data_IF_947161408080
#
_entry.id   IF_947161408080
#
_cell.length_a   1.000
_cell.length_b   1.000
_cell.length_c   1.000
_cell.angle_alpha   90.00
_cell.angle_beta   90.00
_cell.angle_gamma   90.00
#
_symmetry.space_group_name_H-M   'P 1'
#
loop_
_entity.id
_entity.type
_entity.pdbx_description
1 polymer ?
#
# COMPACT_ATOMS: atom_id res chain seq x y z
N UNK A 1 25.57 -12.97 -20.32
CA UNK A 1 26.75 -12.56 -20.37
C UNK A 1 27.52 -11.41 -20.74
N UNK A 2 27.80 -10.44 -20.10
CA UNK A 2 27.77 -9.45 -19.60
C UNK A 2 28.39 -8.09 -20.79
N UNK A 3 27.81 -7.00 -21.32
CA UNK A 3 28.21 -6.33 -22.11
C UNK A 3 29.36 -5.75 -22.26
N UNK A 4 29.82 -5.33 -21.11
CA UNK A 4 30.64 -5.12 -20.10
C UNK A 4 32.12 -5.48 -20.90
N UNK A 5 32.30 -7.01 -21.46
CA UNK A 5 33.69 -7.71 -22.14
C UNK A 5 33.93 -7.15 -23.17
N UNK A 6 33.08 -6.66 -23.87
CA UNK A 6 33.92 -5.72 -24.99
C UNK A 6 34.63 -4.03 -24.61
N UNK A 7 34.72 -3.74 -23.48
CA UNK A 7 35.35 -2.92 -22.61
C UNK A 7 37.08 -3.61 -22.99
N UNK A 8 37.76 -3.48 -23.74
CA UNK A 8 39.09 -3.86 -23.88
C UNK A 8 40.08 -3.60 -22.13
N UNK A 9 40.29 -4.57 -21.76
CA UNK A 9 41.30 -4.79 -20.36
C UNK A 9 40.61 -4.60 -18.80
N UNK A 10 39.17 -4.99 -19.15
CA UNK A 10 38.66 -4.89 -17.40
C UNK A 10 38.77 -6.75 -17.42
N UNK A 11 39.18 -6.68 -16.13
CA UNK A 11 39.68 -8.00 -15.29
C UNK A 11 38.45 -8.65 -14.95
N UNK A 12 38.52 -9.59 -14.74
CA UNK A 12 36.87 -10.69 -14.00
C UNK A 12 36.79 -10.01 -12.85
N UNK A 13 37.88 -9.87 -11.82
CA UNK A 13 36.99 -9.83 -10.51
C UNK A 13 37.10 -8.02 -10.88
N UNK A 14 37.46 -7.61 -11.71
CA UNK A 14 36.77 -5.59 -11.59
C UNK A 14 35.78 -5.77 -12.34
N UNK A 15 34.84 -7.28 -12.94
CA UNK A 15 33.84 -6.88 -13.74
C UNK A 15 32.95 -7.62 -12.71
N UNK A 16 33.23 -8.50 -11.92
CA UNK A 16 32.57 -8.46 -10.73
C UNK A 16 32.08 -7.68 -9.51
N UNK A 17 33.35 -6.55 -9.40
CA UNK A 17 32.71 -5.84 -8.88
C UNK A 17 31.77 -4.57 -9.41
N UNK A 18 32.19 -4.66 -10.73
CA UNK A 18 31.32 -3.42 -11.39
C UNK A 18 29.68 -3.95 -11.43
N UNK A 19 29.59 -5.39 -11.60
CA UNK A 19 27.91 -6.08 -11.42
C UNK A 19 27.41 -6.08 -10.35
N UNK A 20 27.92 -5.83 -9.05
CA UNK A 20 28.14 -5.93 -7.76
C UNK A 20 27.64 -4.37 -7.25
N UNK A 21 28.19 -3.63 -7.54
CA UNK A 21 28.17 -2.24 -8.23
C UNK A 21 26.64 -1.80 -8.50
N UNK A 22 26.45 -2.19 -9.29
CA UNK A 22 25.16 -2.68 -10.09
C UNK A 22 25.08 -1.78 -11.54
N UNK A 23 26.31 -1.72 -12.43
CA UNK A 23 26.54 -1.65 -13.50
C UNK A 23 27.14 -2.94 -14.18
N UNK A 24 26.01 -3.37 -14.84
CA UNK A 24 25.67 -4.44 -15.93
C UNK A 24 26.04 -4.17 -16.81
N UNK A 25 25.40 -2.62 -17.67
CA UNK A 25 25.09 -2.65 -18.92
C UNK A 25 25.77 -1.31 -19.55
N UNK A 26 26.61 -1.48 -21.03
CA UNK A 26 27.95 -0.25 -20.99
C UNK A 26 26.83 1.23 -21.15
N UNK A 27 25.72 0.73 -21.48
CA UNK A 27 24.97 2.61 -21.00
C UNK A 27 25.18 3.10 -19.64
N UNK A 28 25.03 2.09 -18.77
CA UNK A 28 25.16 2.79 -17.70
C UNK A 28 26.39 3.32 -17.33
N UNK A 29 27.69 2.94 -17.66
CA UNK A 29 28.90 3.26 -17.60
C UNK A 29 29.16 4.85 -18.14
N UNK A 30 28.78 5.00 -19.33
CA UNK A 30 28.30 6.14 -20.01
C UNK A 30 27.98 7.48 -19.43
N UNK A 31 26.68 7.19 -18.88
CA UNK A 31 25.96 8.20 -18.41
C UNK A 31 26.83 8.62 -16.54
N UNK A 32 27.37 7.89 -15.95
CA UNK A 32 27.48 8.30 -14.36
C UNK A 32 29.32 8.78 -14.75
N UNK A 33 29.42 10.01 -13.93
CA UNK A 33 30.51 10.52 -13.20
C UNK A 33 31.88 9.73 -12.76
N UNK A 34 33.05 9.73 -13.05
CA UNK A 34 34.06 8.56 -13.05
C UNK A 34 33.98 8.65 -11.88
N UNK A 35 33.93 10.21 -10.53
CA UNK A 35 34.65 10.19 -9.41
C UNK A 35 33.22 9.44 -8.59
N UNK A 36 31.93 9.93 -8.97
CA UNK A 36 30.98 8.85 -8.22
C UNK A 36 31.23 7.41 -8.59
N UNK A 37 31.08 6.78 -9.80
CA UNK A 37 31.68 5.21 -10.40
C UNK A 37 32.79 4.45 -9.09
N UNK A 38 33.65 5.61 -8.86
CA UNK A 38 34.88 5.07 -8.27
C UNK A 38 34.26 5.08 -6.77
N UNK A 39 33.72 5.94 -6.24
CA UNK A 39 33.48 6.03 -4.90
C UNK A 39 32.54 4.91 -4.52
N UNK A 40 31.53 4.01 -5.42
CA UNK A 40 31.02 3.35 -5.32
C UNK A 40 31.29 1.73 -5.60
N UNK A 41 32.61 2.01 -6.42
CA UNK A 41 33.49 0.75 -6.38
C UNK A 41 33.98 0.59 -5.14
N UNK A 42 34.45 1.60 -4.45
CA UNK A 42 35.66 1.13 -3.28
C UNK A 42 34.60 0.56 -2.23
N UNK A 43 33.02 1.68 -1.94
CA UNK A 43 32.66 1.03 -1.01
C UNK A 43 32.04 -0.49 -0.79
N UNK A 44 31.79 -0.64 -2.50
CA UNK A 44 31.46 -1.97 -2.71
C UNK A 44 32.92 -3.10 -2.50
N UNK A 45 33.74 -2.87 -2.73
CA UNK A 45 34.75 -3.65 -2.63
C UNK A 45 34.64 -3.79 -0.88
N UNK A 46 35.22 -2.48 -0.38
CA UNK A 46 35.20 -2.78 1.08
C UNK A 46 34.20 -3.68 1.64
N UNK A 47 33.01 -3.61 1.62
CA UNK A 47 32.14 -4.42 1.84
C UNK A 47 31.68 -6.15 1.25
N UNK A 48 32.80 -6.04 -0.25
CA UNK A 48 32.56 -7.71 -0.50
C UNK A 48 33.91 -8.47 -0.48
N UNK A 49 35.25 -7.37 -0.19
CA UNK A 49 36.63 -7.97 0.02
C UNK A 49 36.61 -8.46 -1.63
N UNK A 50 36.71 -8.03 -2.83
CA UNK A 50 35.67 -8.65 -4.25
C UNK A 50 37.57 -8.81 -4.63
N UNK A 51 38.07 -7.96 -4.71
CA UNK A 51 39.25 -7.46 -5.20
C UNK A 51 40.13 -7.22 -3.86
N UNK A 52 41.66 -7.22 -3.71
CA UNK A 52 42.34 -7.20 -2.84
C UNK A 52 42.97 -5.10 -2.57
N UNK A 53 42.86 -4.62 -3.61
CA UNK A 53 42.42 -3.17 -3.70
C UNK A 53 42.09 -2.82 -4.87
N UNK A 54 41.26 -2.20 -4.24
CA UNK A 54 40.01 -1.05 -4.81
C UNK A 54 40.60 -0.23 -6.61
N UNK A 55 39.83 -0.34 -7.18
CA UNK A 55 40.49 -0.28 -8.93
C UNK A 55 40.70 1.33 -8.43
N UNK A 56 41.74 2.21 -9.28
CA UNK A 56 42.76 3.30 -8.92
C UNK A 56 41.31 4.45 -9.92
N UNK A 57 41.20 5.67 -9.37
CA UNK A 57 40.46 6.66 -10.29
C UNK A 57 40.76 7.03 -11.42
N UNK A 58 41.74 6.90 -11.58
CA UNK A 58 42.38 6.77 -13.22
C UNK A 58 42.32 5.85 -13.97
N UNK A 59 42.46 4.34 -14.16
CA UNK A 59 41.59 3.11 -13.96
C UNK A 59 39.83 2.94 -14.61
N UNK A 60 39.49 4.04 -13.67
CA UNK A 60 38.08 3.95 -13.36
C UNK A 60 37.54 5.07 -14.58
N UNK A 61 38.59 6.43 -14.73
CA UNK A 61 38.26 7.05 -15.99
C UNK A 61 38.62 6.47 -17.23
N UNK A 62 39.22 5.78 -17.55
CA UNK A 62 39.43 4.95 -18.62
C UNK A 62 38.77 4.21 -18.95
N UNK A 63 38.07 3.17 -18.36
CA UNK A 63 36.72 2.57 -18.08
C UNK A 63 35.80 3.48 -18.63
N UNK A 64 35.23 4.47 -18.17
CA UNK A 64 34.54 5.81 -18.50
C UNK A 64 34.24 6.27 -19.94
N UNK A 65 35.83 7.16 -20.26
CA UNK A 65 36.19 7.38 -21.21
C UNK A 65 36.11 6.27 -22.84
N UNK A 66 36.28 4.63 -22.59
CA UNK A 66 36.15 3.59 -23.07
C UNK A 66 34.71 3.15 -23.75
N UNK A 67 34.39 3.28 -22.63
CA UNK A 67 32.27 3.40 -22.84
C UNK A 67 31.96 4.48 -23.72
N UNK A 68 32.24 5.86 -23.67
CA UNK A 68 31.84 6.72 -24.25
C UNK A 68 32.49 6.50 -25.53
N UNK A 69 33.81 5.41 -25.98
CA UNK A 69 33.88 5.51 -27.69
C UNK A 69 35.40 6.47 -27.59
N UNK A 70 35.60 7.37 -26.26
CA UNK A 70 36.83 8.06 -26.92
C UNK A 70 38.01 7.80 -26.65
N UNK A 71 38.76 7.01 -28.20
CA UNK A 71 40.03 6.53 -28.38
C UNK A 71 40.43 7.48 -29.45
N UNK A 72 41.09 8.21 -29.70
CA UNK A 72 41.77 9.19 -30.43
C UNK A 72 41.69 10.13 -31.68
N UNK A 73 41.30 11.11 -32.08
CA UNK A 73 41.60 12.04 -32.58
C UNK A 73 41.31 13.39 -32.61
N UNK A 74 42.91 14.67 -32.38
CA UNK A 74 42.37 15.64 -32.10
C UNK A 74 41.63 16.87 -32.93
N UNK A 75 40.88 17.68 -31.95
CA UNK A 75 40.32 19.20 -32.40
C UNK A 75 40.19 19.61 -34.03
N UNK A 76 38.80 18.76 -34.34
CA UNK A 76 38.04 20.03 -35.60
C UNK A 76 36.87 19.84 -35.89
N UNK A 77 36.14 20.29 -35.72
CA UNK A 77 34.95 20.26 -36.21
C UNK A 77 33.74 19.13 -36.91
N UNK A 78 33.11 18.78 -35.77
CA UNK A 78 31.55 17.83 -36.59
C UNK A 78 30.41 18.25 -35.62
N UNK A 79 29.86 19.23 -35.96
CA UNK A 79 28.68 19.56 -35.03
C UNK A 79 27.71 18.34 -35.60
N UNK A 80 27.52 17.55 -34.48
CA UNK A 80 26.03 16.55 -34.46
C UNK A 80 25.22 17.45 -33.26
N UNK A 81 24.19 18.28 -33.63
CA UNK A 81 23.31 18.80 -33.22
C UNK A 81 22.74 17.95 -31.46
N UNK A 82 23.26 18.71 -30.69
CA UNK A 82 22.78 18.41 -29.24
C UNK A 82 21.48 18.97 -29.19
N UNK A 83 20.55 17.89 -29.29
CA UNK A 83 19.13 18.84 -29.13
C UNK A 83 19.13 19.31 -27.74
N UNK A 84 18.79 20.52 -27.80
CA UNK A 84 18.82 21.23 -26.18
C UNK A 84 17.57 20.59 -25.55
N UNK A 85 17.61 20.21 -24.32
CA UNK A 85 16.75 19.97 -23.44
C UNK A 85 15.54 20.95 -23.08
N UNK A 86 15.99 22.00 -22.94
CA UNK A 86 14.97 23.06 -22.70
C UNK A 86 14.32 24.26 -24.26
N UNK A 87 14.75 23.43 -25.30
CA UNK A 87 13.80 23.65 -26.42
C UNK A 87 12.47 23.16 -26.27
N UNK A 88 11.66 24.46 -26.87
CA UNK A 88 9.80 24.37 -26.97
C UNK A 88 9.57 23.12 -27.30
N UNK A 89 8.71 22.11 -27.36
CA UNK A 89 8.24 20.62 -27.65
C UNK A 89 7.02 21.37 -28.44
N UNK A 90 7.09 21.38 -29.48
CA UNK A 90 6.09 21.59 -31.14
C UNK A 90 4.94 20.84 -30.44
N UNK A 91 3.58 21.13 -29.86
CA UNK A 91 2.73 20.13 -29.55
C UNK A 91 2.14 20.67 -31.30
N UNK A 92 1.50 19.33 -31.54
CA UNK A 92 1.31 18.80 -33.56
C UNK A 92 -0.43 18.36 -32.98
N UNK A 93 -1.30 19.07 -33.15
CA UNK A 93 -2.34 18.50 -32.82
C UNK A 93 -3.21 17.35 -34.35
N UNK A 94 -2.83 15.99 -34.27
CA UNK A 94 -2.86 15.57 -35.12
C UNK A 94 -4.45 15.30 -35.63
N UNK A 95 -5.53 15.44 -34.74
CA UNK A 95 -7.14 15.42 -34.83
C UNK A 95 -7.45 16.49 -35.26
N UNK A 96 -6.75 17.62 -36.24
CA UNK A 96 -6.81 18.59 -37.16
C UNK A 96 -6.62 17.95 -38.53
N UNK A 97 -5.76 16.72 -38.82
CA UNK A 97 -5.43 16.43 -39.85
C UNK A 97 -6.85 15.30 -40.32
N UNK A 98 -7.01 15.84 -41.84
CA UNK A 98 -8.08 15.22 -42.53
C UNK A 98 -7.90 13.62 -42.85
N UNK A 99 -6.64 13.22 -42.87
CA UNK A 99 -6.56 11.62 -43.16
C UNK A 99 -6.76 11.01 -41.79
N UNK A 100 -6.40 11.65 -40.84
CA UNK A 100 -6.28 10.97 -38.88
C UNK A 100 -7.41 11.52 -38.92
N UNK A 101 -8.66 12.20 -39.20
CA UNK A 101 -10.22 11.91 -38.69
C UNK A 101 -10.81 10.34 -39.58
N UNK A 102 -10.41 10.62 -40.74
CA UNK A 102 -10.58 9.27 -41.46
C UNK A 102 -10.46 8.07 -40.90
N UNK A 103 -9.33 8.15 -39.97
CA UNK A 103 -8.57 6.39 -38.97
C UNK A 103 -9.56 6.41 -38.11
N UNK A 104 -9.70 7.62 -37.47
CA UNK A 104 -10.15 7.91 -36.31
C UNK A 104 -11.80 7.15 -35.83
N UNK A 105 -12.35 7.79 -37.35
CA UNK A 105 -13.54 7.07 -37.49
C UNK A 105 -13.94 5.67 -38.00
N UNK A 106 -12.88 4.69 -38.81
CA UNK A 106 -12.25 3.58 -39.00
C UNK A 106 -12.23 2.61 -37.37
N UNK A 107 -11.64 3.54 -36.87
CA UNK A 107 -11.05 2.59 -35.29
C UNK A 107 -12.05 2.11 -34.59
N UNK A 108 -11.84 1.21 -34.17
CA UNK A 108 -12.55 0.12 -33.09
C UNK A 108 -12.47 1.32 -31.78
N UNK A 109 -14.20 1.86 -31.14
CA UNK A 109 -14.17 2.33 -30.02
C UNK A 109 -13.83 1.60 -29.00
N UNK A 110 -13.15 2.00 -27.75
CA UNK A 110 -12.75 1.41 -26.85
C UNK A 110 -13.85 1.86 -25.66
N UNK A 111 -14.49 0.68 -25.06
CA UNK A 111 -15.15 0.53 -23.71
C UNK A 111 -14.66 0.61 -22.57
N UNK A 112 -14.68 1.77 -21.66
CA UNK A 112 -14.19 2.43 -20.47
C UNK A 112 -14.77 0.35 -19.36
N UNK A 113 -13.82 -0.16 -19.58
CA UNK A 113 -13.38 -1.05 -18.05
C UNK A 113 -13.39 -0.90 -16.79
N UNK A 114 -14.48 -1.12 -16.27
CA UNK A 114 -13.95 -0.98 -14.00
C UNK A 114 -12.85 -1.41 -14.11
N UNK A 115 -11.86 -0.98 -12.95
CA UNK A 115 -10.77 -1.22 -12.50
C UNK A 115 -11.19 -2.72 -11.63
N UNK A 116 -12.45 -2.58 -11.08
CA UNK A 116 -12.71 -3.67 -10.23
C UNK A 116 -12.39 -5.39 -11.02
N UNK A 117 -13.01 -5.23 -12.09
CA UNK A 117 -13.04 -6.14 -13.79
C UNK A 117 -11.08 -6.67 -14.05
N UNK A 118 -10.50 -5.31 -13.81
CA UNK A 118 -8.97 -5.72 -14.10
C UNK A 118 -8.59 -6.64 -13.16
N UNK A 119 -8.72 -6.43 -12.05
CA UNK A 119 -8.27 -6.67 -10.58
C UNK A 119 -8.81 -7.76 -10.63
N UNK A 120 -10.29 -8.20 -10.74
CA UNK A 120 -10.67 -9.51 -10.81
C UNK A 120 -10.00 -10.48 -11.65
N UNK A 121 -9.27 -10.44 -13.15
CA UNK A 121 -8.63 -10.39 -14.39
C UNK A 121 -7.15 -10.86 -13.43
N UNK A 122 -6.27 -10.11 -12.65
CA UNK A 122 -5.38 -9.93 -12.30
C UNK A 122 -4.54 -9.11 -13.42
N UNK A 123 -4.99 -8.30 -13.80
CA UNK A 123 -4.43 -6.90 -14.68
C UNK A 123 -4.12 -6.13 -13.40
N UNK A 124 -2.73 -5.49 -13.52
CA UNK A 124 -2.51 -4.67 -12.72
C UNK A 124 -2.79 -3.54 -13.98
N UNK A 125 -3.03 -2.20 -13.33
CA UNK A 125 -3.15 -1.24 -14.18
C UNK A 125 -1.41 -0.29 -14.65
N UNK A 126 -0.54 -1.04 -14.55
CA UNK A 126 0.69 -0.76 -15.43
C UNK A 126 0.76 -1.58 -16.51
N UNK A 127 0.24 -2.60 -16.83
CA UNK A 127 0.17 -3.72 -17.80
C UNK A 127 -1.16 -2.79 -19.25
N UNK A 128 -1.83 -1.93 -18.91
CA UNK A 128 -2.56 -0.88 -19.33
C UNK A 128 -1.81 0.31 -20.13
N UNK A 129 -0.89 -0.28 -21.01
CA UNK A 129 -0.40 0.61 -22.02
C UNK A 129 -1.08 2.54 -22.03
N UNK A 130 -0.17 2.85 -21.73
CA UNK A 130 -0.68 4.58 -22.01
C UNK A 130 -1.15 4.76 -23.30
N UNK A 131 -2.34 5.02 -24.12
CA UNK A 131 -2.41 5.33 -24.89
C UNK A 131 -2.08 6.92 -25.03
N UNK A 132 -0.92 7.23 -26.58
CA UNK A 132 -1.02 8.72 -26.57
C UNK A 132 -1.84 9.42 -27.36
N UNK A 133 -2.18 10.79 -26.65
CA UNK A 133 -3.48 11.65 -27.28
C UNK A 133 -2.92 12.56 -28.11
N UNK A 134 -3.78 12.04 -29.31
CA UNK A 134 -3.70 12.67 -30.85
C UNK A 134 -3.57 14.84 -30.71
N UNK A 135 -4.49 15.11 -29.87
CA UNK A 135 -4.67 16.39 -30.03
C UNK A 135 -3.12 16.61 -29.22
N UNK A 136 -2.17 16.17 -28.57
CA UNK A 136 -0.87 17.00 -27.63
C UNK A 136 0.16 15.44 -27.96
N UNK A 137 0.50 15.52 -29.15
CA UNK A 137 1.62 14.31 -29.43
C UNK A 137 2.77 15.33 -29.61
N UNK A 138 4.09 14.78 -28.92
CA UNK A 138 5.31 15.62 -28.77
C UNK A 138 6.27 14.82 -30.14
N UNK A 139 6.15 15.34 -31.55
CA UNK A 139 7.26 14.97 -32.30
C UNK A 139 6.24 13.94 -33.69
N UNK A 140 6.93 13.34 -34.60
CA UNK A 140 6.23 12.74 -35.23
C UNK A 140 5.98 11.29 -34.94
N UNK A 141 4.58 10.85 -35.19
CA UNK A 141 3.73 10.03 -34.43
C UNK A 141 3.58 8.60 -35.59
N UNK A 142 4.24 7.29 -35.61
CA UNK A 142 4.25 6.40 -36.43
C UNK A 142 2.66 5.63 -36.12
N UNK A 143 1.88 6.02 -36.80
CA UNK A 143 0.57 4.97 -36.73
C UNK A 143 0.55 3.77 -37.48
N UNK A 144 1.05 2.80 -36.96
CA UNK A 144 0.74 1.36 -37.80
C UNK A 144 -0.43 1.03 -37.55
N UNK A 145 -1.45 0.98 -38.59
CA UNK A 145 -2.55 0.72 -38.96
C UNK A 145 -2.84 -1.13 -39.36
N UNK A 146 -3.32 -2.05 -38.61
CA UNK A 146 -3.41 -3.46 -39.12
C UNK A 146 -5.21 -3.00 -39.79
N UNK A 147 -5.45 -2.92 -40.98
CA UNK A 147 -6.64 -3.54 -41.29
C UNK A 147 -6.48 -5.00 -41.88
N UNK A 148 -6.86 -5.98 -40.59
CA UNK A 148 -6.69 -7.25 -41.15
C UNK A 148 -7.34 -7.85 -39.54
N UNK A 149 -8.77 -8.51 -40.30
CA UNK A 149 -9.34 -9.61 -39.38
C UNK A 149 -8.51 -10.29 -38.65
N UNK A 150 -8.49 -10.45 -37.44
CA UNK A 150 -7.70 -11.66 -36.90
C UNK A 150 -7.76 -12.63 -37.41
N UNK A 151 -6.92 -12.98 -38.12
CA UNK A 151 -6.18 -14.39 -38.58
C UNK A 151 -5.54 -14.72 -37.17
N UNK A 152 -6.58 -15.89 -36.42
CA UNK A 152 -5.76 -16.44 -35.75
C UNK A 152 -4.91 -17.59 -35.85
N UNK A 153 -3.42 -16.69 -35.62
CA UNK A 153 -1.82 -17.28 -35.74
C UNK A 153 -2.00 -18.47 -34.48
N UNK A 154 -2.01 -19.86 -35.13
CA UNK A 154 -1.75 -20.68 -33.98
C UNK A 154 -0.13 -20.60 -33.31
N UNK A 155 -1.22 -20.48 -31.94
CA UNK A 155 -0.43 -20.67 -30.72
C UNK A 155 0.71 -21.72 -31.11
N UNK A 156 1.97 -21.62 -30.97
CA UNK A 156 3.40 -22.74 -30.65
C UNK A 156 2.91 -23.72 -30.00
N UNK A 157 3.09 -24.78 -30.02
CA UNK A 157 2.63 -25.82 -29.41
C UNK A 157 3.85 -26.04 -27.80
N UNK A 158 4.01 -25.36 -27.16
CA UNK A 158 5.35 -25.05 -26.55
C UNK A 158 5.17 -24.89 -24.70
N UNK A 159 4.25 -24.24 -24.66
CA UNK A 159 3.52 -23.76 -23.01
C UNK A 159 2.58 -24.83 -22.46
N UNK A 160 2.59 -25.75 -21.76
CA UNK A 160 1.70 -26.18 -20.38
C UNK A 160 1.78 -24.91 -19.77
N UNK A 161 0.25 -25.04 -19.13
CA UNK A 161 0.03 -24.40 -17.59
C UNK A 161 0.54 -24.93 -17.01
N UNK A 162 1.66 -24.06 -16.26
CA UNK A 162 2.27 -24.72 -15.17
C UNK A 162 1.09 -24.42 -13.87
N UNK A 163 1.03 -25.59 -13.17
CA UNK A 163 0.11 -25.87 -11.58
C UNK A 163 0.35 -24.78 -10.72
N UNK A 164 -0.14 -24.20 -10.05
CA UNK A 164 -0.64 -23.93 -8.80
C UNK A 164 0.88 -24.62 -8.03
N UNK A 165 1.69 -23.60 -7.44
CA UNK A 165 2.87 -24.02 -6.10
C UNK A 165 2.53 -22.23 -5.97
N UNK A 166 2.32 -22.63 -4.73
CA UNK A 166 2.68 -21.82 -3.21
C UNK A 166 3.66 -21.37 -3.09
N UNK A 167 4.17 -19.85 -3.56
CA UNK A 167 5.19 -19.32 -2.94
C UNK A 167 5.36 -17.84 -2.87
N UNK A 168 4.93 -17.07 -2.02
CA UNK A 168 4.80 -16.16 -1.64
C UNK A 168 6.64 -15.34 -1.18
N UNK A 169 6.75 -14.61 -2.19
CA UNK A 169 7.86 -13.71 -2.65
C UNK A 169 7.98 -13.72 -4.31
N UNK A 170 7.42 -13.18 -5.26
CA UNK A 170 8.11 -12.43 -6.60
C UNK A 170 9.08 -11.58 -6.59
N UNK A 171 10.17 -11.46 -6.48
CA UNK A 171 11.51 -10.75 -6.85
C UNK A 171 11.00 -10.26 -8.24
N UNK A 172 10.58 -8.70 -8.20
CA UNK A 172 10.67 -8.14 -9.18
C UNK A 172 11.71 -8.24 -10.33
N UNK A 173 11.80 -8.39 -11.49
CA UNK A 173 12.59 -8.14 -12.44
C UNK A 173 12.82 -6.48 -12.79
N UNK A 174 13.64 -6.04 -12.40
CA UNK A 174 13.81 -4.87 -12.94
C UNK A 174 14.61 -4.39 -13.93
N UNK A 175 14.07 -4.87 -14.73
CA UNK A 175 14.65 -5.16 -16.51
C UNK A 175 14.38 -3.72 -17.21
N UNK A 176 13.51 -2.84 -17.06
CA UNK A 176 12.88 -1.81 -17.13
C UNK A 176 11.56 -0.57 -16.59
N UNK A 177 12.20 -0.14 -15.43
CA UNK A 177 11.91 0.01 -14.30
C UNK A 177 13.04 1.30 -14.20
N UNK A 178 12.70 2.85 -14.82
CA UNK A 178 13.13 4.39 -14.85
C UNK A 178 13.11 3.96 -12.97
N UNK A 179 14.24 3.95 -12.58
CA UNK A 179 14.09 4.77 -10.88
C UNK A 179 13.49 6.10 -10.95
N UNK A 180 12.63 6.07 -10.73
CA UNK A 180 12.29 7.00 -9.52
C UNK A 180 12.69 6.92 -8.20
N UNK A 181 13.54 7.89 -8.32
CA UNK A 181 14.22 8.13 -6.93
C UNK A 181 13.60 8.18 -6.22
N UNK A 182 13.41 7.63 -4.58
CA UNK A 182 12.79 7.66 -3.90
C UNK A 182 13.25 9.27 -3.03
N UNK A 183 12.50 9.90 -2.86
CA UNK A 183 13.04 11.87 -2.43
C UNK A 183 13.72 11.43 -1.23
N UNK A 184 14.57 11.49 -0.78
CA UNK A 184 15.10 10.98 0.29
C UNK A 184 15.04 12.29 1.57
N UNK A 185 14.95 13.31 1.26
CA UNK A 185 14.43 14.70 1.75
C UNK A 185 13.09 14.27 2.27
N UNK A 186 12.03 13.06 1.75
CA UNK A 186 10.70 12.65 2.06
C UNK A 186 10.77 11.81 2.86
N UNK A 187 12.20 10.71 2.75
CA UNK A 187 12.36 9.14 3.94
C UNK A 187 12.42 10.11 5.08
N UNK A 188 11.71 9.88 6.43
CA UNK A 188 12.34 9.41 7.53
C UNK A 188 13.06 9.38 8.26
N UNK A 189 13.83 9.90 8.94
CA UNK A 189 14.97 8.86 10.08
C UNK A 189 14.24 8.11 10.79
N UNK A 190 14.46 7.03 11.23
CA UNK A 190 14.20 5.87 12.42
C UNK A 190 13.97 6.53 13.87
N UNK A 191 14.79 7.97 14.08
CA UNK A 191 14.70 8.85 15.33
C UNK A 191 13.27 9.78 15.15
N UNK A 192 12.97 10.32 13.96
CA UNK A 192 11.87 11.45 13.86
C UNK A 192 10.58 10.52 13.99
N UNK A 193 10.41 8.99 13.37
CA UNK A 193 9.58 8.12 13.66
C UNK A 193 9.27 7.60 14.99
N UNK A 194 10.08 7.33 15.77
CA UNK A 194 9.98 7.33 17.39
C UNK A 194 9.66 8.98 18.29
N UNK A 195 9.90 9.57 17.80
CA UNK A 195 9.81 11.04 18.45
C UNK A 195 8.27 11.93 17.75
N UNK A 196 7.44 11.25 17.08
CA UNK A 196 6.11 11.75 17.02
C UNK A 196 5.86 12.81 16.07
N UNK A 197 6.78 13.41 15.83
CA UNK A 197 6.69 15.01 15.34
C UNK A 197 6.17 14.83 13.93
N UNK A 198 5.13 15.32 13.11
CA UNK A 198 5.24 15.76 11.57
C UNK A 198 5.57 16.55 11.59
N UNK A 199 6.11 16.79 9.87
CA UNK A 199 6.39 17.87 9.12
C UNK A 199 5.76 18.14 8.38
N UNK A 200 4.98 17.49 7.63
CA UNK A 200 3.97 16.81 6.66
C UNK A 200 2.64 17.85 7.12
N UNK A 201 2.32 18.73 6.51
CA UNK A 201 0.87 18.89 6.67
C UNK A 201 -0.46 17.85 6.08
N UNK A 202 -1.30 17.83 6.80
CA UNK A 202 -2.27 16.78 6.36
C UNK A 202 -2.41 17.23 4.96
N UNK A 203 -2.43 16.77 3.49
CA UNK A 203 -3.34 16.70 2.60
C UNK A 203 -4.71 17.49 3.11
N UNK A 204 -5.00 18.47 2.51
CA UNK A 204 -6.39 19.29 2.25
C UNK A 204 -7.13 18.62 1.65
N UNK A 205 -8.25 18.08 1.82
CA UNK A 205 -9.44 17.57 1.32
C UNK A 205 -9.75 18.36 0.44
N UNK A 206 -9.72 18.24 -1.33
CA UNK A 206 -10.50 19.11 -2.30
C UNK A 206 -11.68 19.39 -1.97
N UNK A 207 -12.38 20.45 -2.83
CA UNK A 207 -13.57 21.15 -3.30
C UNK A 207 -15.02 20.27 -3.35
N UNK A 208 -15.96 20.05 -3.41
CA UNK A 208 -16.93 18.85 -3.31
C UNK A 208 -17.67 18.77 -5.01
N UNK A 209 -17.48 18.34 -5.67
CA UNK A 209 -18.25 17.22 -6.52
C UNK A 209 -19.76 15.90 -6.10
N UNK A 210 -20.54 15.85 -6.68
CA UNK A 210 -21.36 15.02 -6.13
C UNK A 210 -21.16 13.88 -5.92
N UNK A 211 -20.24 13.24 -6.67
CA UNK A 211 -19.75 11.54 -6.42
C UNK A 211 -18.19 12.00 -5.58
N UNK A 212 -17.64 12.71 -5.59
CA UNK A 212 -16.71 13.04 -4.41
C UNK A 212 -17.35 13.01 -2.72
N UNK A 213 -18.52 13.64 -2.76
CA UNK A 213 -19.48 13.48 -1.66
C UNK A 213 -19.48 12.37 -0.77
N UNK A 214 -20.31 11.39 -1.00
CA UNK A 214 -20.19 10.07 -1.32
C UNK A 214 -18.80 9.31 -0.91
N UNK A 215 -17.60 9.45 -1.70
CA UNK A 215 -16.51 9.13 -1.06
C UNK A 215 -15.47 9.51 -0.44
N UNK A 216 -16.10 10.95 0.40
CA UNK A 216 -15.51 12.03 1.51
C UNK A 216 -16.02 11.20 2.15
N UNK A 217 -17.93 11.10 2.60
CA UNK A 217 -18.23 10.67 3.48
C UNK A 217 -17.96 9.03 3.78
N UNK A 218 -17.07 8.29 3.37
CA UNK A 218 -16.57 7.27 3.79
C UNK A 218 -14.76 7.61 4.25
N UNK A 219 -14.55 8.66 4.09
CA UNK A 219 -13.26 9.18 4.12
C UNK A 219 -13.06 9.97 5.69
N UNK A 220 -14.29 11.06 5.61
CA UNK A 220 -14.28 12.27 6.97
C UNK A 220 -15.44 12.20 7.16
N UNK A 221 -15.64 12.64 8.32
CA UNK A 221 -17.13 13.32 9.21
C UNK A 221 -17.65 13.92 8.63
N UNK A 222 -18.78 13.95 8.44
CA UNK A 222 -19.59 15.45 7.87
C UNK A 222 -19.42 16.47 8.82
N UNK A 223 -19.65 17.67 8.46
CA UNK A 223 -18.93 18.63 9.00
C UNK A 223 -20.24 19.01 10.23
N UNK A 224 -21.24 18.99 9.53
CA UNK A 224 -22.50 18.93 10.53
C UNK A 224 -22.78 18.07 11.32
N UNK A 225 -22.10 17.11 11.77
CA UNK A 225 -21.68 15.41 13.51
C UNK A 225 -20.66 16.26 14.35
N UNK A 226 -20.03 17.25 13.71
CA UNK A 226 -19.18 17.48 14.56
C UNK A 226 -18.87 19.46 14.87
N UNK A 227 -19.91 19.77 14.00
CA UNK A 227 -20.37 21.34 14.65
C UNK A 227 -20.41 21.32 15.91
N UNK A 228 -19.64 22.48 16.55
CA UNK A 228 -19.69 22.68 18.07
C UNK A 228 -18.72 21.63 19.02
N UNK A 229 -18.08 20.99 18.45
CA UNK A 229 -17.24 19.67 19.18
C UNK A 229 -15.59 19.98 18.94
N UNK A 230 -15.10 20.57 20.24
CA UNK A 230 -13.71 20.37 20.10
C UNK A 230 -12.83 19.74 19.35
N UNK A 231 -12.01 19.58 18.36
CA UNK A 231 -10.91 18.56 17.78
C UNK A 231 -10.40 17.44 18.67
N UNK A 232 -10.22 17.80 19.97
CA UNK A 232 -9.11 16.93 20.95
C UNK A 232 -10.32 16.05 21.57
N UNK A 233 -11.90 16.33 21.64
CA UNK A 233 -12.67 15.71 22.61
C UNK A 233 -12.98 14.28 22.07
N UNK A 234 -13.64 14.00 22.76
CA UNK A 234 -13.56 12.20 22.63
C UNK A 234 -15.12 12.03 21.85
N UNK A 235 -16.05 13.14 22.12
CA UNK A 235 -17.31 12.95 21.34
C UNK A 235 -16.95 13.78 19.96
N UNK A 236 -16.10 14.11 19.45
CA UNK A 236 -15.58 14.54 18.02
C UNK A 236 -15.43 13.34 17.45
N UNK A 237 -16.00 12.93 16.37
CA UNK A 237 -16.49 12.12 15.49
C UNK A 237 -15.05 11.47 14.63
N UNK A 238 -14.25 10.31 14.32
CA UNK A 238 -13.38 10.91 13.54
C UNK A 238 -13.46 9.22 12.62
N UNK A 239 -12.88 9.28 11.45
CA UNK A 239 -12.08 8.62 10.95
C UNK A 239 -13.30 7.78 9.70
N UNK A 240 -13.38 6.70 9.23
CA UNK A 240 -13.93 5.90 7.91
C UNK A 240 -15.18 5.81 8.72
N UNK A 241 -16.27 5.84 7.84
CA UNK A 241 -17.74 5.34 7.76
C UNK A 241 -17.62 3.40 7.67
N UNK A 242 -17.85 2.78 8.70
CA UNK A 242 -18.67 1.16 8.88
C UNK A 242 -19.36 0.83 8.00
N UNK A 243 -19.43 -0.27 7.30
CA UNK A 243 -20.80 -0.40 6.24
C UNK A 243 -21.78 -1.37 7.01
N UNK A 244 -21.26 -1.48 8.43
CA UNK A 244 -22.37 -2.60 8.63
C UNK A 244 -22.42 -1.86 10.33
N UNK A 245 -22.69 -0.16 10.51
CA UNK A 245 -23.17 0.46 11.81
C UNK A 245 -23.62 -0.42 12.89
N UNK A 246 -25.03 -0.73 12.61
CA UNK A 246 -25.69 -1.68 13.32
C UNK A 246 -25.25 -2.57 13.96
N UNK A 247 -24.87 -3.88 12.96
CA UNK A 247 -24.40 -4.86 13.42
C UNK A 247 -22.98 -4.31 14.57
N UNK A 248 -22.27 -3.93 14.21
CA UNK A 248 -21.29 -3.01 15.48
C UNK A 248 -21.67 -3.10 16.42
N UNK A 249 -22.76 -2.24 16.32
CA UNK A 249 -23.32 -1.87 17.62
C UNK A 249 -23.90 -2.85 18.67
N UNK A 250 -24.29 -3.94 17.70
CA UNK A 250 -25.00 -4.97 18.61
C UNK A 250 -24.07 -5.66 19.05
N UNK A 251 -23.15 -6.03 18.29
CA UNK A 251 -21.88 -6.87 18.39
C UNK A 251 -21.20 -5.94 20.32
N UNK A 252 -21.04 -4.86 19.82
CA UNK A 252 -20.41 -4.40 21.47
C UNK A 252 -21.15 -4.29 22.61
N UNK A 253 -22.97 -4.20 22.35
CA UNK A 253 -23.66 -4.75 23.40
C UNK A 253 -23.78 -5.83 23.91
N UNK A 254 -23.22 -6.70 22.95
CA UNK A 254 -23.05 -8.16 23.39
C UNK A 254 -22.66 -8.60 24.51
N UNK A 255 -20.87 -8.51 23.74
CA UNK A 255 -19.81 -8.24 24.39
C UNK A 255 -20.08 -7.52 25.86
N UNK A 256 -20.46 -6.22 25.79
CA UNK A 256 -20.36 -5.80 27.17
C UNK A 256 -21.32 -6.27 28.00
N UNK A 257 -22.34 -7.03 27.51
CA UNK A 257 -23.36 -7.30 27.99
C UNK A 257 -22.83 -9.03 28.95
N UNK A 258 -21.88 -9.58 28.29
CA UNK A 258 -21.57 -10.96 28.68
C UNK A 258 -20.18 -10.75 29.33
N UNK A 259 -19.57 -9.64 28.91
CA UNK A 259 -18.76 -9.48 30.27
C UNK A 259 -19.44 -8.74 31.68
N UNK A 260 -20.56 -8.45 31.59
CA UNK A 260 -20.96 -8.00 32.60
C UNK A 260 -21.89 -9.60 33.74
N UNK A 261 -22.15 -10.10 32.56
CA UNK A 261 -23.19 -11.60 32.95
C UNK A 261 -21.90 -12.78 33.76
N UNK A 262 -20.98 -12.81 33.43
CA UNK A 262 -19.68 -13.80 33.98
C UNK A 262 -19.42 -13.36 35.22
N UNK A 263 -19.18 -12.33 35.62
CA UNK A 263 -18.45 -12.14 37.00
C UNK A 263 -20.10 -12.30 38.39
N UNK A 264 -21.34 -11.60 37.38
CA UNK A 264 -22.25 -11.92 37.64
C UNK A 264 -22.69 -13.47 38.29
N UNK A 265 -22.68 -14.10 37.49
CA UNK A 265 -22.69 -15.68 37.08
C UNK A 265 -21.91 -16.36 38.34
N UNK A 266 -20.39 -15.89 38.17
CA UNK A 266 -19.49 -16.34 39.39
C UNK A 266 -19.71 -16.32 40.25
N UNK A 267 -20.77 -15.46 41.26
CA UNK A 267 -20.51 -15.09 42.23
C UNK A 267 -22.38 -15.23 42.87
N UNK A 268 -23.14 -15.52 41.45
CA UNK A 268 -24.44 -15.87 42.06
C UNK A 268 -24.45 -17.59 42.09
N UNK A 269 -23.60 -18.43 41.64
CA UNK A 269 -23.74 -19.83 41.72
C UNK A 269 -23.20 -19.99 43.11
N UNK A 270 -21.97 -20.11 43.31
CA UNK A 270 -21.89 -20.18 45.06
C UNK A 270 -22.75 -19.40 46.09
N UNK A 271 -23.69 -18.06 45.46
CA UNK A 271 -24.39 -17.84 46.67
C UNK A 271 -25.38 -18.91 46.59
N UNK A 272 -26.46 -19.45 45.33
CA UNK A 272 -27.27 -20.14 45.76
C UNK A 272 -27.09 -21.53 46.34
N UNK A 273 -25.83 -21.79 46.14
CA UNK A 273 -25.39 -23.38 46.61
C UNK A 273 -25.81 -22.81 47.96
N UNK A 274 -25.10 -21.85 48.90
CA UNK A 274 -24.93 -21.25 49.94
C UNK A 274 -26.52 -21.26 50.70
N UNK A 275 -26.93 -20.62 49.96
CA UNK A 275 -28.68 -20.66 49.97
C UNK A 275 -29.53 -21.65 50.32
N UNK A 276 -29.24 -22.96 49.46
CA UNK A 276 -29.80 -24.13 49.36
C UNK A 276 -29.07 -25.16 51.04
N UNK A 277 -28.09 -24.86 51.11
CA UNK A 277 -26.91 -25.96 52.40
C UNK A 277 -27.25 -24.97 53.32
N UNK A 278 -27.23 -23.37 53.89
CA UNK A 278 -27.10 -22.95 54.55
C UNK A 278 -28.22 -21.96 55.04
N UNK A 279 -30.20 -22.64 55.07
CA UNK A 279 -30.98 -21.23 54.64
C UNK A 279 -30.89 -20.55 56.10
N UNK A 280 -30.43 -20.71 57.49
CA UNK A 280 -30.12 -20.07 58.37
C UNK A 280 -29.75 -18.38 58.22
N UNK A 281 -28.23 -18.71 57.52
CA UNK A 281 -27.43 -17.67 57.34
C UNK A 281 -27.71 -16.54 55.70
N UNK A 282 -28.76 -17.42 54.84
CA UNK A 282 -28.67 -17.11 52.99
C UNK A 282 -30.10 -17.23 52.62
N UNK A 283 -30.74 -17.41 53.58
CA UNK A 283 -32.39 -16.86 53.15
C UNK A 283 -33.33 -16.01 52.40
N UNK A 284 -31.72 -14.85 52.50
CA UNK A 284 -32.40 -13.60 51.63
C UNK A 284 -32.00 -13.55 50.20
N UNK A 285 -31.21 -14.73 49.84
CA UNK A 285 -30.60 -14.94 48.65
C UNK A 285 -31.93 -14.95 47.96
N UNK A 286 -32.66 -14.17 46.69
CA UNK A 286 -33.62 -14.63 46.10
C UNK A 286 -32.88 -15.66 44.61
N UNK A 287 -34.26 -16.38 44.80
CA UNK A 287 -33.95 -17.29 43.55
C UNK A 287 -34.22 -17.44 42.69
N UNK A 288 -34.26 -15.93 42.00
CA UNK A 288 -33.80 -15.51 40.46
C UNK A 288 -32.76 -14.70 40.10
N UNK A 289 -32.06 -14.96 40.94
CA UNK A 289 -30.66 -14.95 40.38
C UNK A 289 -29.83 -16.12 39.74
N UNK A 290 -30.52 -16.64 40.19
CA UNK A 290 -30.20 -18.49 38.97
C UNK A 290 -30.61 -17.54 37.30
N UNK A 291 -31.14 -16.79 36.81
CA UNK A 291 -31.04 -16.19 35.75
C UNK A 291 -29.80 -15.98 35.02
N UNK A 292 -28.63 -15.41 36.07
CA UNK A 292 -27.72 -15.46 35.87
C UNK A 292 -26.81 -16.20 34.79
N UNK A 293 -26.87 -17.56 35.50
CA UNK A 293 -25.55 -18.71 34.89
C UNK A 293 -26.84 -19.21 33.98
N UNK A 294 -27.97 -19.04 33.78
CA UNK A 294 -28.48 -19.59 32.42
C UNK A 294 -28.36 -18.14 31.78
N UNK A 295 -28.17 -16.67 31.82
CA UNK A 295 -28.06 -16.08 31.01
C UNK A 295 -26.71 -15.58 30.12
N UNK A 296 -25.34 -16.49 30.89
CA UNK A 296 -24.09 -16.45 30.45
C UNK A 296 -24.25 -17.06 28.80
N UNK A 297 -24.50 -18.85 29.30
CA UNK A 297 -24.27 -19.31 27.53
C UNK A 297 -25.57 -18.45 26.41
N UNK A 298 -27.19 -18.05 26.88
CA UNK A 298 -27.23 -17.12 25.89
C UNK A 298 -26.91 -15.86 25.49
N UNK A 299 -26.18 -14.70 26.04
CA UNK A 299 -25.36 -13.95 25.63
C UNK A 299 -23.88 -14.29 25.22
N UNK A 300 -23.55 -15.56 25.59
CA UNK A 300 -22.03 -16.19 24.96
C UNK A 300 -22.25 -16.46 23.65
N UNK A 301 -23.57 -17.13 23.16
CA UNK A 301 -23.62 -17.58 21.59
C UNK A 301 -24.11 -16.48 20.89
N UNK A 302 -25.04 -15.25 21.65
CA UNK A 302 -24.96 -14.30 20.74
C UNK A 302 -24.18 -13.32 20.19
N UNK A 303 -23.34 -13.33 21.34
CA UNK A 303 -21.86 -12.44 21.23
C UNK A 303 -20.79 -13.08 20.57
N UNK A 304 -21.14 -14.18 20.00
CA UNK A 304 -20.15 -14.89 18.85
C UNK A 304 -20.66 -14.61 17.56
N UNK A 305 -22.12 -14.77 17.29
CA UNK A 305 -22.97 -14.89 16.37
C UNK A 305 -22.80 -13.67 15.74
N UNK A 306 -22.56 -12.40 16.59
CA UNK A 306 -22.28 -11.33 15.94
C UNK A 306 -20.90 -10.44 15.89
N UNK A 307 -20.03 -10.92 17.38
CA UNK A 307 -18.50 -10.42 16.52
C UNK A 307 -17.59 -11.11 15.80
N UNK A 308 -18.49 -12.63 15.41
CA UNK A 308 -17.42 -12.84 14.35
C UNK A 308 -17.64 -12.37 12.54
N UNK A 309 -18.84 -11.78 12.95
CA UNK A 309 -19.20 -10.88 11.47
C UNK A 309 -18.59 -9.55 11.27
N UNK A 310 -18.27 -8.80 12.73
CA UNK A 310 -17.57 -7.36 12.78
C UNK A 310 -16.48 -7.46 12.25
N UNK A 311 -16.29 -7.40 10.98
CA UNK A 311 -14.55 -6.34 10.54
C UNK A 311 -14.21 -5.43 10.41
N UNK A 312 -12.85 -4.87 10.57
CA UNK A 312 -12.68 -3.76 10.13
C UNK A 312 -12.67 -3.39 9.08
N UNK A 313 -13.12 -2.44 8.25
CA UNK A 313 -12.73 -1.62 6.82
C UNK A 313 -11.67 -1.71 6.18
N UNK A 314 -10.89 -1.36 7.06
CA UNK A 314 -9.56 -1.41 6.07
C UNK A 314 -8.62 -1.93 6.16
N UNK A 315 -7.97 -2.67 7.55
CA UNK A 315 -7.23 -4.25 8.11
C UNK A 315 -8.17 -5.27 7.60
N UNK A 316 -9.50 -5.38 7.42
CA UNK A 316 -10.08 -6.66 7.66
C UNK A 316 -10.21 -7.66 8.81
N UNK A 317 -9.54 -7.29 9.75
CA UNK A 317 -9.68 -7.84 10.98
C UNK A 317 -10.81 -7.92 12.06
N UNK A 318 -11.54 -9.00 12.78
CA UNK A 318 -11.78 -9.13 13.62
C UNK A 318 -11.86 -7.98 14.77
N UNK A 319 -12.78 -7.24 14.89
CA UNK A 319 -12.48 -6.20 15.95
C UNK A 319 -12.99 -6.73 17.30
N UNK A 320 -13.57 -7.56 17.30
CA UNK A 320 -14.53 -7.76 18.75
C UNK A 320 -13.79 -9.38 19.25
N UNK A 321 -13.13 -10.26 18.41
CA UNK A 321 -12.05 -11.26 18.99
C UNK A 321 -11.03 -11.21 19.38
N UNK A 322 -10.53 -11.83 20.53
CA UNK A 322 -9.53 -11.51 21.02
C UNK A 322 -8.51 -12.20 19.82
N UNK A 323 -7.13 -11.53 19.85
CA UNK A 323 -6.42 -12.62 19.12
C UNK A 323 -4.71 -11.86 19.84
N UNK A 324 -4.15 -13.07 19.80
CA UNK A 324 -2.69 -12.98 20.26
C UNK A 324 -1.74 -12.06 19.23
N UNK A 325 -1.80 -11.05 18.99
CA UNK A 325 -0.86 -9.98 18.02
C UNK A 325 -0.80 -8.70 18.50
N UNK A 326 0.31 -8.04 18.48
CA UNK A 326 0.32 -6.61 18.76
C UNK A 326 -0.51 -5.83 18.66
N UNK A 327 -1.24 -5.25 19.72
CA UNK A 327 -2.39 -3.96 19.46
C UNK A 327 -0.78 -2.53 19.29
N UNK A 328 -1.99 -1.90 18.73
CA UNK A 328 -1.96 -0.49 18.32
C UNK A 328 -2.04 0.35 19.44
N UNK A 329 -0.70 1.16 19.36
CA UNK A 329 -0.69 2.54 20.38
C UNK A 329 -1.40 3.05 20.71
N UNK A 330 -2.85 3.42 19.85
CA UNK A 330 -3.82 4.05 19.59
C UNK A 330 -5.33 3.44 20.12
N UNK A 331 -4.79 2.06 20.47
CA UNK A 331 -6.25 1.37 20.84
C UNK A 331 -6.60 1.90 22.27
N UNK A 332 -8.01 1.57 22.40
CA UNK A 332 -8.72 1.61 23.65
C UNK A 332 -8.13 0.82 24.37
N UNK A 333 -7.57 1.30 25.83
CA UNK A 333 -7.19 0.19 26.64
C UNK A 333 -6.81 0.36 27.89
N UNK A 334 -7.82 -0.62 28.45
CA UNK A 334 -7.76 -0.27 30.43
C UNK A 334 -7.28 -1.56 30.74
N UNK A 335 -6.02 -1.51 31.80
CA UNK A 335 -5.46 -2.23 32.32
C UNK A 335 -6.19 -3.24 32.91
N UNK A 336 -5.90 -4.23 33.26
CA UNK A 336 -6.67 -5.91 33.41
C UNK A 336 -8.30 -6.23 33.20
N UNK A 337 -8.70 -5.25 32.25
CA UNK A 337 -9.85 -5.18 31.26
C UNK A 337 -9.27 -5.51 29.88
N UNK A 338 -8.56 -5.25 29.34
CA UNK A 338 -7.56 -5.62 28.04
C UNK A 338 -8.04 -4.67 27.21
N UNK A 339 -8.46 -4.76 25.93
CA UNK A 339 -8.93 -3.83 24.54
C UNK A 339 -10.00 -4.12 23.89
N UNK A 340 -10.83 -5.10 24.51
CA UNK A 340 -12.11 -5.00 23.74
C UNK A 340 -13.07 -4.82 24.77
N UNK A 341 -13.14 -4.84 26.00
CA UNK A 341 -14.17 -4.10 26.08
C UNK A 341 -14.22 -2.65 26.47
N UNK A 342 -13.16 -1.95 26.72
CA UNK A 342 -12.76 -0.20 26.25
C UNK A 342 -13.26 -0.02 24.54
N UNK A 343 -12.82 -0.72 23.85
CA UNK A 343 -13.55 -0.58 22.86
C UNK A 343 -14.86 -0.27 22.48
N UNK A 344 -15.57 -1.29 23.27
CA UNK A 344 -17.14 -2.03 23.13
C UNK A 344 -17.93 -0.79 23.76
N UNK A 345 -17.06 -0.39 25.18
CA UNK A 345 -17.61 0.69 26.18
C UNK A 345 -17.73 2.42 25.14
N UNK A 346 -16.43 2.48 24.53
CA UNK A 346 -16.79 3.63 23.73
C UNK A 346 -17.37 3.80 22.26
N UNK A 347 -17.57 2.47 21.77
CA UNK A 347 -18.58 2.56 20.44
C UNK A 347 -19.81 2.49 20.66
N UNK A 348 -20.45 2.39 21.99
CA UNK A 348 -21.56 2.96 22.56
C UNK A 348 -21.87 3.41 22.77
N UNK A 349 -21.22 4.68 23.84
CA UNK A 349 -21.32 5.93 24.24
C UNK A 349 -21.16 6.80 22.94
N UNK A 350 -20.31 6.61 22.21
CA UNK A 350 -19.19 7.63 21.48
C UNK A 350 -19.70 7.46 19.80
N UNK A 351 -20.03 6.22 19.72
CA UNK A 351 -20.39 5.84 17.96
C UNK A 351 -19.01 5.97 16.92
N UNK A 352 -17.73 5.84 17.53
CA UNK A 352 -16.95 5.93 16.67
C UNK A 352 -15.81 4.72 17.61
N UNK A 353 -15.01 4.33 17.25
CA UNK A 353 -13.63 3.92 17.95
C UNK A 353 -12.51 3.24 16.90
N UNK A 354 -11.30 3.14 17.86
CA UNK A 354 -10.28 2.95 16.91
C UNK A 354 -9.69 1.30 16.96
N UNK A 355 -9.55 0.83 15.54
CA UNK A 355 -9.23 -0.27 15.42
C UNK A 355 -8.05 -0.49 16.09
N UNK A 356 -8.10 -1.93 16.93
CA UNK A 356 -7.39 -2.39 18.05
C UNK A 356 -5.80 -2.90 16.89
N UNK A 357 -5.99 -3.19 15.72
CA UNK A 357 -4.78 -3.78 15.01
C UNK A 357 -4.31 -2.68 14.54
N UNK A 358 -5.03 -1.97 13.40
CA UNK A 358 -4.55 -0.58 12.57
C UNK A 358 -4.36 0.37 12.97
N UNK A 359 -4.73 0.94 14.12
CA UNK A 359 -5.01 2.16 15.02
C UNK A 359 -6.28 3.18 13.94
N UNK A 360 -6.31 2.93 12.85
CA UNK A 360 -7.55 3.83 12.26
C UNK A 360 -8.77 4.23 13.40
N UNK A 361 -9.17 5.38 13.08
CA UNK A 361 -10.31 5.46 13.69
C UNK A 361 -11.79 5.10 12.51
N UNK A 362 -12.59 4.37 13.21
CA UNK A 362 -13.67 4.24 12.41
C UNK A 362 -14.99 4.43 13.17
N UNK A 363 -16.23 4.88 12.57
CA UNK A 363 -17.38 5.56 13.00
C UNK A 363 -18.38 4.25 12.42
N UNK A 364 -19.67 4.52 13.58
CA UNK A 364 -20.68 3.75 13.28
C UNK A 364 -22.14 4.85 13.06
N UNK A 365 -21.83 5.75 13.05
CA UNK A 365 -22.79 6.79 13.04
C UNK A 365 -23.00 7.82 11.71
N UNK A 366 -23.83 8.65 10.87
CA UNK A 366 -23.88 9.42 9.82
C UNK A 366 -24.33 10.88 11.12
#
# INVERSE_FOLDING_TARGET
MSELTSIKEIQSGQLELLEAAGYVELRHLVEVDPEVLHGELKKANDMLAILDEAPDLDEVRTWVARARGDDEVPAEEMEEEAADPDAPVEWVNYEADPDVQDMIEKAPVALPIPNRQLAERGIPPTEVGIAPVLNRAAGDLDVRVSTGAAEKKKSDPGLTPRAKESGVVQVANFRNVERRGIDAGRVRSLEDARSGTTAVQPLQAPQPADEDDRIRLLRTAREKTNRGKNPESRSFVRGVLHDLPVQVWFGCFFVVLFQLLVPLAIVSAPLLILSDQKPEEFSWVPSWILAFPIAVPVAGLLCLMTSCRVKCRVCGQKVLLPRHCRKNVKAHHVPGLGYILPLAVHTLLFRWFNCTFCGTSVRIKE
#
